data_IF_407259239805
#
_entry.id   IF_407259239805
#
_cell.length_a   1.000
_cell.length_b   1.000
_cell.length_c   1.000
_cell.angle_alpha   90.00
_cell.angle_beta   90.00
_cell.angle_gamma   90.00
#
_symmetry.space_group_name_H-M   'P 1'
#
loop_
_entity.id
_entity.type
_entity.pdbx_description
1 polymer ?
#
# COMPACT_ATOMS: atom_id res chain seq x y z
N UNK A 1 -35.46 -4.75 -6.06
CA UNK A 1 -34.65 -5.80 -6.81
C UNK A 1 -34.10 -6.47 -5.48
N UNK A 2 -34.21 -7.67 -5.24
CA UNK A 2 -33.94 -8.60 -4.65
C UNK A 2 -32.92 -9.69 -4.10
N UNK A 3 -32.09 -8.99 -5.67
CA UNK A 3 -30.94 -10.23 -6.03
C UNK A 3 -29.75 -9.87 -5.62
N UNK A 4 -29.23 -8.72 -5.17
CA UNK A 4 -28.50 -8.47 -4.58
C UNK A 4 -27.94 -8.84 -2.97
N UNK A 5 -28.61 -9.17 -2.28
CA UNK A 5 -28.54 -9.34 -0.97
C UNK A 5 -27.45 -10.25 -0.53
N UNK A 6 -26.98 -11.23 -1.06
CA UNK A 6 -26.14 -12.29 -1.51
C UNK A 6 -24.74 -11.59 -1.78
N UNK A 7 -24.68 -10.39 -2.12
CA UNK A 7 -23.28 -10.13 -3.55
C UNK A 7 -22.24 -9.70 -2.25
N UNK A 8 -20.66 -10.56 -2.14
CA UNK A 8 -20.12 -10.65 -1.20
C UNK A 8 -18.64 -10.34 -2.19
N UNK A 9 -18.78 -10.41 -3.55
CA UNK A 9 -17.84 -9.65 -4.45
C UNK A 9 -17.97 -8.47 -5.33
N UNK A 10 -17.44 -7.22 -5.41
CA UNK A 10 -17.94 -6.54 -6.01
C UNK A 10 -16.86 -5.78 -6.54
N UNK A 11 -16.48 -6.03 -8.07
CA UNK A 11 -15.58 -5.72 -8.96
C UNK A 11 -16.52 -4.08 -10.13
N UNK A 12 -15.95 -2.78 -9.93
CA UNK A 12 -16.53 -2.07 -11.00
C UNK A 12 -15.11 -1.30 -11.60
N UNK A 13 -14.99 -1.82 -12.57
CA UNK A 13 -13.67 -1.29 -14.26
C UNK A 13 -14.73 -0.32 -14.43
N UNK A 14 -13.90 0.45 -14.58
CA UNK A 14 -14.18 2.15 -15.77
C UNK A 14 -15.57 2.39 -15.48
N UNK A 15 -15.96 3.10 -13.82
CA UNK A 15 -17.49 3.62 -13.92
C UNK A 15 -17.35 4.90 -13.15
N UNK A 16 -17.19 5.80 -14.56
CA UNK A 16 -16.88 7.33 -14.29
C UNK A 16 -18.72 8.13 -14.06
N UNK A 17 -19.30 7.09 -13.80
CA UNK A 17 -20.73 7.20 -13.47
C UNK A 17 -21.30 6.64 -12.19
N UNK A 18 -20.30 5.82 -11.32
CA UNK A 18 -20.44 5.44 -10.19
C UNK A 18 -20.36 6.83 -9.03
N UNK A 19 -20.82 7.36 -8.48
CA UNK A 19 -20.95 8.58 -7.87
C UNK A 19 -21.23 8.05 -5.97
N UNK A 20 -20.81 8.69 -5.44
CA UNK A 20 -21.28 8.88 -3.68
C UNK A 20 -23.04 8.78 -3.66
N UNK A 21 -23.76 8.98 -4.58
CA UNK A 21 -25.22 8.79 -5.50
C UNK A 21 -25.35 6.96 -5.40
N UNK A 22 -24.59 6.44 -6.09
CA UNK A 22 -24.44 4.95 -6.29
C UNK A 22 -24.68 4.38 -4.75
N UNK A 23 -24.04 4.99 -4.10
CA UNK A 23 -23.38 4.28 -2.56
C UNK A 23 -24.58 5.20 -1.49
N UNK A 24 -25.30 5.50 -1.75
CA UNK A 24 -26.69 6.56 -0.80
C UNK A 24 -27.54 4.36 -0.81
N UNK A 25 -27.75 3.95 -1.52
CA UNK A 25 -28.60 2.50 -1.44
C UNK A 25 -28.13 1.50 -1.81
N UNK A 26 -26.79 1.25 -2.45
CA UNK A 26 -26.34 -0.14 -2.87
C UNK A 26 -25.49 -0.46 -1.46
N UNK A 27 -24.98 -0.32 -0.59
CA UNK A 27 -24.83 -0.74 0.82
C UNK A 27 -25.43 -1.17 1.46
N UNK A 28 -26.62 -0.79 1.57
CA UNK A 28 -27.97 -1.06 2.03
C UNK A 28 -28.72 -2.24 1.38
N UNK A 29 -28.32 -2.57 0.27
CA UNK A 29 -28.62 -3.37 -0.15
C UNK A 29 -27.93 -4.85 -0.08
N UNK A 30 -26.09 -4.40 0.19
CA UNK A 30 -25.31 -5.77 0.13
C UNK A 30 -24.62 -6.11 1.62
N UNK A 31 -25.73 -6.21 2.69
CA UNK A 31 -24.74 -6.63 3.49
C UNK A 31 -23.89 -7.43 4.06
N UNK A 32 -23.31 -8.05 3.41
CA UNK A 32 -22.29 -9.21 2.92
C UNK A 32 -21.15 -9.07 2.20
N UNK A 33 -20.97 -8.05 1.34
CA UNK A 33 -19.93 -7.34 1.24
C UNK A 33 -19.07 -7.58 1.70
N UNK A 34 -17.96 -8.26 1.19
CA UNK A 34 -16.94 -8.71 1.89
C UNK A 34 -15.17 -7.74 1.14
N UNK A 35 -15.48 -7.98 -0.11
CA UNK A 35 -14.49 -7.54 -1.40
C UNK A 35 -15.07 -6.34 -2.35
N UNK A 36 -15.05 -5.25 -2.17
CA UNK A 36 -14.88 -4.14 -3.15
C UNK A 36 -13.74 -3.47 -3.81
N UNK A 37 -13.96 -3.18 -5.13
CA UNK A 37 -12.72 -2.70 -5.60
C UNK A 37 -13.56 -1.92 -6.90
N UNK A 38 -12.81 -0.68 -6.51
CA UNK A 38 -13.68 0.32 -7.35
C UNK A 38 -12.19 1.29 -8.21
N UNK A 39 -12.21 1.27 -9.29
CA UNK A 39 -11.78 2.17 -10.67
C UNK A 39 -11.91 2.83 -11.63
N UNK A 40 -11.55 3.89 -11.33
CA UNK A 40 -12.18 5.33 -12.30
C UNK A 40 -13.35 5.71 -11.83
N UNK A 41 -13.58 5.76 -10.51
CA UNK A 41 -14.54 6.50 -10.10
C UNK A 41 -14.71 7.49 -9.07
N UNK A 42 -15.80 8.62 -9.56
CA UNK A 42 -15.04 9.94 -9.07
C UNK A 42 -16.01 9.83 -7.74
N UNK A 43 -16.02 9.01 -6.76
CA UNK A 43 -16.18 8.59 -4.94
C UNK A 43 -15.35 9.67 -4.23
N UNK A 44 -16.24 9.80 -3.18
CA UNK A 44 -16.03 10.54 -1.91
C UNK A 44 -15.57 10.04 -0.71
N UNK A 45 -14.85 10.65 0.31
CA UNK A 45 -15.09 10.32 1.83
C UNK A 45 -16.82 9.89 2.27
N UNK A 46 -17.65 10.45 1.59
CA UNK A 46 -19.49 9.90 1.66
C UNK A 46 -19.42 8.64 1.31
N UNK A 47 -19.11 7.99 0.36
CA UNK A 47 -18.43 6.70 -0.32
C UNK A 47 -18.43 5.63 0.64
N UNK A 48 -17.33 6.15 1.77
CA UNK A 48 -16.59 4.61 2.26
C UNK A 48 -16.96 5.09 3.59
N UNK A 49 -18.20 6.37 4.09
CA UNK A 49 -18.54 6.35 5.01
C UNK A 49 -20.26 5.46 5.43
N UNK A 50 -20.53 5.68 3.77
CA UNK A 50 -21.71 4.95 3.87
C UNK A 50 -21.31 3.50 3.89
N UNK A 51 -20.62 2.74 3.04
CA UNK A 51 -19.95 1.54 3.44
C UNK A 51 -19.86 1.18 4.69
N UNK A 52 -18.89 1.81 5.42
CA UNK A 52 -18.64 1.03 7.04
C UNK A 52 -19.62 0.91 7.75
N UNK A 53 -20.87 2.11 7.44
CA UNK A 53 -22.41 1.88 7.82
C UNK A 53 -23.32 0.72 7.75
N UNK A 54 -23.03 0.28 6.76
CA UNK A 54 -24.00 -0.84 5.97
C UNK A 54 -23.32 -2.22 5.43
N UNK A 55 -22.17 -2.24 5.16
CA UNK A 55 -21.12 -3.24 5.23
C UNK A 55 -20.15 -3.47 6.31
N UNK A 56 -20.37 -3.84 7.42
CA UNK A 56 -19.24 -4.33 8.47
C UNK A 56 -18.27 -5.40 8.05
N UNK A 57 -18.76 -6.31 6.75
CA UNK A 57 -17.98 -7.64 6.48
C UNK A 57 -16.83 -7.11 5.42
N UNK A 58 -16.86 -5.73 5.32
CA UNK A 58 -15.61 -5.81 4.16
C UNK A 58 -14.54 -5.80 4.62
N UNK A 59 -13.95 -6.97 4.03
CA UNK A 59 -12.36 -6.73 4.70
C UNK A 59 -11.06 -6.46 3.59
N UNK A 60 -11.65 -6.35 2.39
CA UNK A 60 -10.53 -5.93 1.34
C UNK A 60 -11.66 -4.70 0.61
N UNK A 61 -10.73 -3.57 0.86
CA UNK A 61 -11.21 -2.61 -0.29
C UNK A 61 -9.86 -2.50 -1.24
N UNK A 62 -9.90 -2.35 -2.86
CA UNK A 62 -9.19 -1.72 -3.80
C UNK A 62 -9.44 -0.68 -4.35
N UNK A 63 -9.12 0.83 -4.21
CA UNK A 63 -9.35 2.28 -5.30
C UNK A 63 -8.23 1.99 -6.15
N UNK A 64 -8.56 2.58 -7.11
CA UNK A 64 -7.59 2.72 -8.69
C UNK A 64 -8.38 3.85 -9.06
N UNK A 65 -7.20 4.84 -9.26
CA UNK A 65 -7.85 5.85 -9.79
C UNK A 65 -8.71 7.08 -9.50
N UNK A 66 -9.40 6.60 -8.80
CA UNK A 66 -10.16 7.59 -7.54
C UNK A 66 -9.27 8.83 -7.15
N UNK A 67 -10.09 10.01 -7.88
CA UNK A 67 -9.69 11.30 -8.03
C UNK A 67 -10.27 12.22 -6.54
N UNK A 68 -10.80 11.95 -5.78
CA UNK A 68 -11.54 12.85 -4.85
C UNK A 68 -11.55 12.19 -3.37
N UNK A 69 -10.66 11.64 -2.70
CA UNK A 69 -10.41 10.70 -2.05
C UNK A 69 -9.99 11.29 -0.78
N UNK A 70 -9.12 12.22 -0.34
CA UNK A 70 -8.59 12.93 0.69
C UNK A 70 -7.94 11.74 1.30
N UNK A 71 -6.99 12.69 2.17
CA UNK A 71 -6.00 11.75 3.41
C UNK A 71 -6.99 11.43 4.46
N UNK A 72 -8.14 11.83 4.74
CA UNK A 72 -9.21 12.22 5.42
C UNK A 72 -10.05 10.24 5.46
N UNK A 73 -9.54 9.92 4.52
CA UNK A 73 -10.55 8.65 3.83
C UNK A 73 -9.94 7.83 5.12
N UNK A 74 -8.40 7.50 5.91
CA UNK A 74 -8.04 6.83 6.52
C UNK A 74 -8.87 6.41 8.22
N UNK A 75 -9.76 7.79 8.12
CA UNK A 75 -10.79 8.08 9.73
C UNK A 75 -11.78 7.62 9.32
N UNK A 76 -12.64 7.40 8.15
CA UNK A 76 -13.57 6.51 7.61
C UNK A 76 -12.95 5.09 7.62
N UNK A 77 -11.92 4.91 6.92
CA UNK A 77 -11.89 3.32 7.13
C UNK A 77 -11.50 2.68 8.50
N UNK A 78 -10.48 3.51 9.31
CA UNK A 78 -10.74 3.14 10.62
C UNK A 78 -11.93 2.55 11.35
N UNK A 79 -13.32 3.04 11.18
CA UNK A 79 -14.37 2.35 11.39
C UNK A 79 -14.90 1.04 11.29
N UNK A 80 -14.22 0.54 10.24
CA UNK A 80 -14.71 -0.89 9.44
C UNK A 80 -14.10 -1.89 10.46
N UNK A 81 -14.76 -3.02 10.71
CA UNK A 81 -14.32 -3.39 11.95
C UNK A 81 -13.29 -5.03 11.28
N UNK A 82 -13.64 -5.44 10.13
CA UNK A 82 -13.37 -6.45 9.56
C UNK A 82 -11.92 -5.71 8.05
N UNK A 83 -11.44 -4.96 8.20
CA UNK A 83 -10.56 -4.64 7.15
C UNK A 83 -9.38 -5.04 7.62
N UNK A 84 -8.87 -5.62 6.53
CA UNK A 84 -7.57 -6.45 6.47
C UNK A 84 -6.56 -5.87 5.08
N UNK A 85 -7.39 -5.84 4.61
CA UNK A 85 -6.42 -5.46 3.26
C UNK A 85 -7.20 -3.94 2.56
N UNK A 86 -5.94 -3.12 2.45
CA UNK A 86 -6.59 -1.94 1.80
C UNK A 86 -5.20 -1.37 0.63
N UNK A 87 -6.32 -1.61 -0.16
CA UNK A 87 -4.78 -1.04 -1.59
C UNK A 87 -5.58 0.46 -2.44
N UNK A 88 -4.57 1.77 -2.34
CA UNK A 88 -4.82 2.25 -2.95
C UNK A 88 -4.14 3.07 -3.89
N UNK A 89 -4.51 3.09 -5.07
CA UNK A 89 -3.41 3.02 -6.34
C UNK A 89 -4.10 4.32 -7.21
N UNK A 90 -2.98 4.68 -7.38
CA UNK A 90 -3.31 5.97 -8.78
C UNK A 90 -4.23 7.17 -8.23
N UNK A 91 -4.62 7.01 -7.00
CA UNK A 91 -5.46 7.77 -6.48
C UNK A 91 -5.36 9.35 -5.91
N UNK A 92 -5.96 10.44 -6.25
CA UNK A 92 -5.93 11.74 -5.57
C UNK A 92 -6.00 11.41 -3.86
N UNK A 93 -5.22 11.66 -3.16
CA UNK A 93 -5.43 12.11 -1.52
C UNK A 93 -5.65 13.50 -0.97
N UNK A 94 -4.85 14.73 -2.13
CA UNK A 94 -5.36 15.69 -1.83
C UNK A 94 -6.32 16.46 -1.31
N UNK A 95 -7.83 15.77 -2.25
CA UNK A 95 -8.91 15.93 -1.56
C UNK A 95 -8.61 17.16 -2.69
N UNK A 96 -9.84 18.14 -2.51
CA UNK A 96 -9.89 19.21 -3.06
C UNK A 96 -9.45 20.55 -2.89
N UNK A 97 -8.10 20.04 -2.47
CA UNK A 97 -7.10 21.17 -2.18
C UNK A 97 -5.67 20.71 -1.90
N UNK A 98 -4.52 21.34 -1.75
CA UNK A 98 -3.52 20.96 -1.32
C UNK A 98 -3.42 20.19 -0.08
N UNK A 99 -4.13 19.77 0.08
CA UNK A 99 -3.66 19.27 2.21
C UNK A 99 -2.72 18.30 2.35
N UNK A 100 -1.61 19.22 3.17
CA UNK A 100 -1.10 18.19 3.40
C UNK A 100 -1.39 17.44 4.25
N UNK A 101 -0.46 15.72 4.43
CA UNK A 101 -0.58 14.87 5.59
C UNK A 101 -0.14 15.58 6.84
N UNK A 102 -1.04 15.13 7.65
CA UNK A 102 -0.74 15.70 9.32
C UNK A 102 -0.57 14.99 10.30
N UNK A 103 -0.53 15.30 11.44
CA UNK A 103 -0.67 13.98 12.24
C UNK A 103 -1.70 13.89 12.97
N UNK A 104 -2.80 14.37 12.00
CA UNK A 104 -4.13 13.36 12.23
C UNK A 104 -4.33 12.42 11.20
N UNK A 105 -3.60 12.60 10.52
CA UNK A 105 -3.68 11.11 9.33
C UNK A 105 -2.74 10.28 9.54
N UNK A 106 -1.62 10.56 10.78
CA UNK A 106 -1.03 9.37 11.04
C UNK A 106 -2.03 8.39 12.20
N UNK A 107 -2.45 9.18 12.98
CA UNK A 107 -3.16 8.89 14.11
C UNK A 107 -4.81 7.86 13.32
N UNK A 108 -5.12 8.48 12.32
CA UNK A 108 -6.27 7.66 11.70
C UNK A 108 -5.53 6.48 10.50
N UNK A 109 -4.63 7.03 10.51
CA UNK A 109 -4.04 5.21 9.39
C UNK A 109 -3.62 4.15 10.75
N UNK A 110 -2.84 4.85 11.94
CA UNK A 110 -2.92 3.54 13.24
C UNK A 110 -4.23 3.25 13.45
N UNK A 111 -5.67 4.17 13.72
CA UNK A 111 -6.01 3.55 13.91
C UNK A 111 -7.08 1.90 13.10
N UNK A 112 -6.74 1.79 12.08
CA UNK A 112 -6.67 0.91 11.16
C UNK A 112 -6.18 -0.50 11.79
N UNK A 113 -6.66 -1.16 12.91
CA UNK A 113 -5.64 -1.73 13.63
C UNK A 113 -5.77 -3.71 12.77
N UNK A 114 -6.62 -3.50 12.18
CA UNK A 114 -7.02 -4.72 11.81
C UNK A 114 -6.03 -5.30 9.90
N UNK A 115 -5.56 -4.13 9.65
CA UNK A 115 -4.65 -4.50 8.72
C UNK A 115 -3.30 -5.16 8.49
N UNK A 116 -4.05 -6.24 7.65
CA UNK A 116 -2.47 -7.45 7.58
C UNK A 116 -2.08 -6.82 6.03
N UNK A 117 -2.75 -5.88 4.92
CA UNK A 117 -1.93 -5.58 3.98
C UNK A 117 -2.01 -4.11 3.50
N UNK A 118 -1.27 -3.28 3.50
CA UNK A 118 -1.17 -2.12 3.14
C UNK A 118 -0.54 -1.70 1.32
N UNK A 119 -0.96 -0.80 0.62
CA UNK A 119 -0.59 -0.54 -1.04
C UNK A 119 -1.36 0.74 -1.00
N UNK A 120 -0.24 1.58 -0.99
CA UNK A 120 -0.15 3.22 -1.66
C UNK A 120 0.61 3.12 -2.81
N UNK A 121 -0.24 3.52 -4.01
CA UNK A 121 0.43 3.95 -4.69
C UNK A 121 0.12 5.30 -5.20
N UNK A 122 0.80 6.64 -4.97
CA UNK A 122 0.40 7.80 -5.40
C UNK A 122 0.51 8.59 -7.25
N UNK A 123 -0.16 9.52 -7.28
CA UNK A 123 -0.09 9.28 -8.93
C UNK A 123 1.15 10.13 -9.34
N UNK A 124 1.25 11.27 -8.66
CA UNK A 124 2.82 11.65 -8.85
C UNK A 124 3.90 11.55 -7.41
N UNK A 125 4.87 11.48 -8.68
CA UNK A 125 6.27 11.09 -7.71
C UNK A 125 7.03 12.33 -7.13
N UNK A 126 5.62 13.41 -7.21
CA UNK A 126 6.10 14.97 -6.09
C UNK A 126 5.87 14.45 -4.44
N UNK A 127 7.27 14.41 -4.37
CA UNK A 127 7.56 14.00 -2.66
C UNK A 127 6.48 15.06 -1.68
N UNK A 128 5.72 16.01 -2.54
CA UNK A 128 4.58 16.48 -1.65
C UNK A 128 3.37 15.64 -0.81
N UNK A 129 3.01 14.62 -1.94
CA UNK A 129 2.04 13.87 -1.91
C UNK A 129 1.97 12.73 -0.77
N UNK A 130 3.56 12.29 -0.57
CA UNK A 130 4.07 11.08 0.49
C UNK A 130 3.86 10.95 1.78
N UNK A 131 3.34 10.03 2.03
CA UNK A 131 3.56 9.82 3.18
C UNK A 131 4.79 9.54 4.18
N UNK A 132 4.95 10.75 4.78
CA UNK A 132 6.30 11.21 5.42
C UNK A 132 7.00 9.53 6.47
N UNK A 133 8.04 9.65 6.46
CA UNK A 133 8.96 8.45 7.33
C UNK A 133 8.06 8.14 8.54
N UNK A 134 7.81 9.70 9.70
CA UNK A 134 7.52 9.37 10.73
C UNK A 134 6.40 8.80 11.18
N UNK A 135 5.23 9.17 10.29
CA UNK A 135 3.39 8.68 10.22
C UNK A 135 3.55 7.26 9.58
N UNK A 136 4.43 6.57 8.53
CA UNK A 136 4.58 5.23 8.37
C UNK A 136 5.87 4.21 9.49
N UNK A 137 6.67 4.72 9.84
CA UNK A 137 6.89 4.29 10.81
C UNK A 137 6.34 4.42 12.44
N UNK A 138 5.45 4.92 12.82
CA UNK A 138 4.54 4.81 13.69
C UNK A 138 3.55 3.99 13.12
N UNK A 139 2.84 3.65 12.22
CA UNK A 139 2.01 2.31 11.48
C UNK A 139 2.78 1.39 12.11
N UNK A 140 3.80 0.97 11.62
CA UNK A 140 4.49 0.04 11.31
C UNK A 140 4.87 -0.74 12.49
N UNK A 141 5.20 0.29 13.65
CA UNK A 141 5.31 0.12 15.31
C UNK A 141 4.21 0.00 15.84
N UNK A 142 2.48 -0.14 15.28
CA UNK A 142 1.41 -0.59 15.52
C UNK A 142 1.04 -1.87 15.33
N UNK A 143 1.59 -1.43 14.15
CA UNK A 143 0.38 -3.52 13.28
C UNK A 143 1.84 -4.22 13.34
N UNK A 144 2.03 -5.36 14.32
CA UNK A 144 2.90 -6.26 14.07
C UNK A 144 2.33 -7.41 13.89
N UNK A 145 1.13 -7.66 13.15
CA UNK A 145 0.74 -8.66 12.60
C UNK A 145 0.36 -8.26 10.65
N UNK A 146 1.08 -6.88 10.46
CA UNK A 146 1.00 -6.68 9.24
C UNK A 146 1.95 -7.73 8.35
N UNK A 147 1.52 -8.61 7.30
CA UNK A 147 2.48 -9.26 6.10
C UNK A 147 2.92 -8.55 4.82
N UNK A 148 1.91 -7.34 4.39
CA UNK A 148 2.44 -6.78 2.57
C UNK A 148 1.94 -5.39 3.43
N UNK A 149 3.57 -4.49 3.19
CA UNK A 149 3.89 -3.41 2.74
C UNK A 149 4.28 -2.40 1.78
N UNK A 150 3.59 -1.91 0.83
CA UNK A 150 4.18 -1.36 -0.35
C UNK A 150 3.72 -0.23 -0.19
N UNK A 151 4.69 0.76 -0.31
CA UNK A 151 4.38 2.24 -0.20
C UNK A 151 5.52 3.28 -1.54
N UNK A 152 4.93 3.57 -2.67
CA UNK A 152 5.78 4.20 -3.67
C UNK A 152 5.22 5.55 -3.47
N UNK A 153 6.70 6.33 -3.51
CA UNK A 153 6.74 7.50 -3.40
C UNK A 153 8.10 8.21 -2.55
N UNK A 154 9.10 8.13 -3.23
CA UNK A 154 10.29 9.13 -2.67
C UNK A 154 10.98 9.35 -1.41
N UNK A 155 9.70 9.27 -0.42
CA UNK A 155 10.51 10.39 1.41
C UNK A 155 11.18 8.72 2.10
N UNK A 156 10.71 7.84 1.88
CA UNK A 156 11.21 6.95 2.51
C UNK A 156 12.83 6.61 2.66
N UNK A 157 13.30 5.89 3.89
CA UNK A 157 14.59 5.90 4.15
C UNK A 157 14.43 4.48 4.65
N UNK A 158 16.34 4.18 5.17
CA UNK A 158 16.44 2.87 5.61
C UNK A 158 15.92 2.64 6.87
N UNK A 159 15.77 3.86 7.62
CA UNK A 159 15.04 4.25 9.39
C UNK A 159 13.86 3.65 8.74
N UNK A 160 12.69 3.30 7.77
CA UNK A 160 11.50 2.77 7.45
C UNK A 160 11.65 1.33 7.26
N UNK A 161 13.03 1.04 6.53
CA UNK A 161 13.40 -0.44 6.33
C UNK A 161 13.53 -1.13 7.86
N UNK A 162 14.64 -0.09 8.65
CA UNK A 162 15.02 -0.73 10.16
C UNK A 162 13.58 -1.20 11.05
N UNK A 163 12.40 0.09 10.86
CA UNK A 163 11.75 -0.54 11.64
C UNK A 163 10.66 -1.46 11.45
N UNK A 164 10.63 -1.86 9.74
CA UNK A 164 10.15 -3.33 9.52
C UNK A 164 11.22 -4.72 10.03
N UNK A 165 11.92 -4.60 9.79
CA UNK A 165 12.74 -5.43 10.60
C UNK A 165 12.77 -5.71 12.10
N UNK A 166 12.26 -4.84 12.71
CA UNK A 166 12.35 -4.87 14.53
C UNK A 166 10.81 -5.13 14.93
N UNK A 167 9.69 -4.54 13.95
CA UNK A 167 8.26 -4.81 14.18
C UNK A 167 7.58 -6.00 13.66
N UNK A 168 7.93 -6.20 12.11
CA UNK A 168 7.26 -7.04 11.27
C UNK A 168 7.91 -8.05 11.44
N UNK A 169 7.86 -9.25 12.31
CA UNK A 169 8.55 -10.70 11.75
C UNK A 169 8.18 -11.33 11.15
N UNK A 170 6.53 -11.15 10.63
CA UNK A 170 6.09 -11.94 9.23
C UNK A 170 5.81 -11.35 8.14
N UNK A 171 6.52 -10.45 7.96
CA UNK A 171 6.02 -9.35 6.60
C UNK A 171 6.68 -10.54 5.65
N UNK A 172 6.02 -10.91 4.85
CA UNK A 172 6.18 -11.41 3.66
C UNK A 172 6.44 -10.31 2.18
N UNK A 173 5.83 -9.20 2.11
CA UNK A 173 5.66 -8.93 0.91
C UNK A 173 6.13 -7.25 1.50
N UNK A 174 7.46 -6.49 0.59
CA UNK A 174 7.89 -5.49 0.93
C UNK A 174 8.12 -4.74 -0.44
N UNK A 175 7.11 -3.32 -0.59
CA UNK A 175 7.40 -2.27 -1.92
C UNK A 175 8.13 -1.26 -1.45
N UNK A 176 8.70 -0.84 -1.93
CA UNK A 176 9.36 0.88 -1.74
C UNK A 176 9.45 1.72 -2.97
N UNK A 177 9.13 1.10 -4.04
CA UNK A 177 9.65 1.33 -4.98
C UNK A 177 9.36 3.35 -5.34
N UNK A 178 10.48 4.01 -6.11
CA UNK A 178 10.78 5.50 -6.03
C UNK A 178 11.62 6.08 -5.05
N UNK A 179 11.95 5.18 -3.86
CA UNK A 179 12.04 5.93 -2.95
C UNK A 179 14.13 5.01 -2.85
N UNK A 180 14.64 6.68 -3.52
CA UNK A 180 16.35 6.73 -3.45
C UNK A 180 16.86 7.22 -2.52
N UNK A 181 16.40 7.03 -0.91
CA UNK A 181 17.16 6.97 -0.08
C UNK A 181 17.26 5.59 0.68
N UNK A 182 16.88 5.02 0.11
CA UNK A 182 17.09 3.07 0.44
C UNK A 182 18.56 2.98 0.45
N UNK A 183 19.25 2.27 1.27
CA UNK A 183 20.41 1.53 0.53
C UNK A 183 20.32 0.24 0.53
N UNK A 184 21.40 -0.32 -0.57
CA UNK A 184 21.33 -1.63 -0.69
C UNK A 184 21.62 -2.21 0.58
N UNK A 185 22.57 -1.87 1.40
CA UNK A 185 23.13 -2.20 2.70
C UNK A 185 21.54 -2.82 3.46
N UNK A 186 20.71 -1.57 3.58
CA UNK A 186 19.28 -1.76 4.40
C UNK A 186 18.60 -2.62 3.41
N UNK A 187 18.60 -2.62 2.50
CA UNK A 187 17.77 -3.95 1.86
C UNK A 187 18.43 -5.21 1.93
N UNK A 188 19.20 -5.79 1.90
CA UNK A 188 20.29 -6.59 2.83
C UNK A 188 19.71 -7.01 4.13
N UNK A 189 19.46 -6.42 4.79
CA UNK A 189 19.56 -5.98 6.16
C UNK A 189 18.12 -6.74 6.68
N UNK A 190 16.91 -6.02 5.52
CA UNK A 190 15.82 -6.32 5.73
C UNK A 190 15.78 -7.94 5.00
N UNK A 191 15.92 -8.50 4.16
CA UNK A 191 16.29 -9.77 3.50
C UNK A 191 16.74 -10.69 5.06
N UNK A 192 18.18 -10.33 5.49
CA UNK A 192 18.19 -11.12 6.35
C UNK A 192 17.63 -11.60 7.43
N UNK A 193 16.99 -10.79 8.25
CA UNK A 193 16.02 -10.30 9.55
C UNK A 193 14.52 -10.37 9.39
N UNK A 194 13.96 -10.34 7.84
CA UNK A 194 13.21 -10.66 8.25
C UNK A 194 12.70 -12.75 7.00
N UNK A 195 12.48 -13.72 7.70
CA UNK A 195 12.40 -14.84 6.96
C UNK A 195 11.85 -15.29 6.28
N UNK A 196 10.27 -14.56 6.45
CA UNK A 196 9.49 -15.08 5.41
C UNK A 196 9.29 -14.06 4.22
N UNK A 197 9.82 -13.08 4.25
CA UNK A 197 10.15 -12.21 3.35
C UNK A 197 10.12 -13.26 1.83
N UNK A 198 9.32 -12.85 1.00
CA UNK A 198 9.63 -13.17 -0.47
C UNK A 198 9.84 -12.48 -1.22
N UNK A 199 9.11 -11.11 -1.44
CA UNK A 199 8.67 -10.34 -2.43
C UNK A 199 9.48 -9.09 -2.12
N UNK A 200 10.41 -7.96 -2.47
CA UNK A 200 10.41 -6.50 -2.11
C UNK A 200 10.87 -6.30 -3.53
N UNK A 201 9.95 -4.98 -4.01
CA UNK A 201 9.80 -3.76 -4.68
C UNK A 201 10.78 -2.78 -4.90
N UNK A 202 11.49 -2.57 -5.36
CA UNK A 202 12.77 -1.51 -5.67
C UNK A 202 12.95 -1.05 -6.95
N UNK A 203 11.71 -0.71 -7.62
CA UNK A 203 11.95 0.23 -8.63
C UNK A 203 12.10 1.22 -8.73
N UNK A 204 13.15 2.35 -9.34
CA UNK A 204 13.20 3.77 -9.30
C UNK A 204 14.15 3.88 -8.42
N UNK A 205 14.93 2.71 -7.26
CA UNK A 205 15.43 2.82 -5.97
C UNK A 205 16.51 3.62 -6.50
N UNK A 206 17.55 3.19 -7.41
CA UNK A 206 18.70 3.67 -8.13
C UNK A 206 19.92 2.72 -7.25
N UNK A 207 19.29 1.14 -6.68
CA UNK A 207 19.68 0.37 -6.22
C UNK A 207 20.87 -0.42 -7.30
N UNK A 208 22.09 -0.58 -7.45
CA UNK A 208 22.74 -0.46 -8.15
C UNK A 208 22.89 -2.60 -8.02
N UNK A 209 23.01 -2.81 -9.19
CA UNK A 209 23.17 -5.06 -9.82
C UNK A 209 24.35 -4.99 -8.81
N UNK A 210 25.23 -4.33 -8.56
CA UNK A 210 27.17 -4.86 -8.38
C UNK A 210 27.03 -4.51 -6.86
N UNK A 211 26.03 -3.94 -5.76
CA UNK A 211 25.71 -4.66 -4.48
C UNK A 211 24.95 -5.72 -4.68
N UNK A 212 24.74 -6.50 -5.57
CA UNK A 212 23.85 -7.67 -5.26
C UNK A 212 24.62 -9.14 -6.39
N UNK A 213 25.77 -9.36 -6.08
CA UNK A 213 25.73 -10.46 -7.04
C UNK A 213 25.98 -11.65 -7.24
N UNK A 214 24.85 -11.95 -5.97
CA UNK A 214 24.55 -12.89 -6.17
C UNK A 214 23.20 -13.30 -6.86
N UNK A 215 22.17 -12.05 -7.44
CA UNK A 215 21.41 -12.22 -8.16
C UNK A 215 21.76 -12.13 -10.12
N UNK A 216 20.84 -12.97 -10.60
CA UNK A 216 20.87 -12.94 -12.32
C UNK A 216 20.62 -12.11 -12.99
N UNK A 217 20.74 -11.74 -14.08
CA UNK A 217 19.99 -10.06 -14.94
C UNK A 217 18.52 -10.95 -15.15
N UNK A 218 17.76 -11.56 -14.49
CA UNK A 218 16.79 -11.49 -14.50
C UNK A 218 15.84 -9.94 -13.51
N UNK A 219 16.65 -9.92 -12.40
CA UNK A 219 16.39 -8.95 -12.06
C UNK A 219 16.44 -7.45 -11.92
N UNK A 220 17.19 -7.30 -13.00
CA UNK A 220 18.08 -5.99 -13.62
C UNK A 220 17.04 -5.21 -14.39
N UNK A 221 17.08 -4.07 -14.50
CA UNK A 221 16.48 -2.54 -14.92
C UNK A 221 18.07 -2.02 -15.74
N UNK A 222 17.87 -1.65 -17.27
CA UNK A 222 19.27 -0.81 -17.52
C UNK A 222 18.82 0.78 -17.89
N UNK A 223 19.64 1.47 -17.33
CA UNK A 223 19.40 3.12 -17.41
C UNK A 223 19.91 3.52 -19.18
N UNK A 224 19.59 4.82 -19.29
CA UNK A 224 20.32 4.82 -20.79
C UNK A 224 21.36 5.11 -20.85
N UNK A 225 22.22 5.21 -19.73
CA UNK A 225 23.59 5.11 -20.10
C UNK A 225 24.11 3.59 -19.96
N UNK A 226 23.27 2.64 -19.77
CA UNK A 226 23.62 1.05 -19.31
C UNK A 226 24.19 0.62 -18.18
N UNK A 227 23.46 1.39 -17.08
CA UNK A 227 23.71 0.45 -15.47
C UNK A 227 22.70 0.12 -15.35
N UNK A 228 22.97 -0.85 -14.84
CA UNK A 228 22.45 -1.97 -14.07
C UNK A 228 21.57 -1.90 -12.33
N UNK A 229 20.34 -1.48 -12.64
CA UNK A 229 20.02 -1.29 -11.15
C UNK A 229 18.90 -2.55 -10.83
N UNK A 230 18.47 -2.64 -9.44
CA UNK A 230 18.12 -4.08 -9.03
C UNK A 230 16.19 -3.43 -8.63
N UNK A 231 15.84 -4.08 -9.96
CA UNK A 231 14.14 -3.71 -9.69
C UNK A 231 13.30 -4.19 -8.73
N UNK A 232 13.40 -5.98 -8.03
CA UNK A 232 12.74 -6.45 -7.33
C UNK A 232 13.28 -7.57 -7.02
N UNK A 233 13.29 -8.08 -5.51
CA UNK A 233 13.71 -9.92 -5.18
C UNK A 233 12.40 -10.47 -5.09
N UNK A 234 12.24 -11.25 -5.99
CA UNK A 234 11.47 -12.35 -6.12
C UNK A 234 11.89 -13.76 -6.44
N UNK A 235 11.01 -14.49 -6.32
CA UNK A 235 11.16 -15.89 -6.11
C UNK A 235 12.57 -16.53 -5.74
N UNK A 236 13.63 -16.61 -5.91
CA UNK A 236 14.77 -17.06 -5.25
C UNK A 236 15.76 -16.13 -4.59
N UNK A 237 15.72 -14.96 -5.17
CA UNK A 237 16.24 -13.95 -4.42
C UNK A 237 16.56 -13.63 -3.05
N UNK A 238 15.47 -13.28 -2.08
CA UNK A 238 15.78 -13.99 -0.90
C UNK A 238 16.78 -14.60 0.05
N UNK A 239 16.41 -15.25 -0.77
CA UNK A 239 17.58 -16.92 -0.38
C UNK A 239 18.72 -16.89 -0.92
N UNK A 240 19.22 -16.68 -1.83
CA UNK A 240 20.35 -16.49 -2.25
C UNK A 240 20.92 -15.12 -1.51
N UNK A 241 20.29 -14.04 -1.43
CA UNK A 241 20.83 -12.88 -0.31
C UNK A 241 21.43 -13.51 1.37
N UNK A 242 20.31 -14.39 1.64
CA UNK A 242 20.36 -15.10 2.94
C UNK A 242 21.89 -16.05 3.18
N UNK A 243 21.75 -16.84 1.85
CA UNK A 243 23.18 -17.74 2.33
C UNK A 243 24.25 -17.18 1.90
N UNK A 244 24.74 -15.94 1.23
CA UNK A 244 25.47 -15.52 0.99
C UNK A 244 26.66 -14.62 1.98
N UNK A 245 27.64 -14.66 2.00
CA UNK A 245 28.69 -14.07 2.55
C UNK A 245 28.80 -13.04 2.37
N UNK A 246 28.19 -12.10 1.76
CA UNK A 246 28.26 -10.98 1.50
C UNK A 246 27.87 -9.39 2.38
#
# INVERSE_FOLDING_TARGET
MQHVSQLEFLEITNGPHITDTSFEYLPQQCPHLMYLSLHKSPITLQTIVALGEHCPQVGTISLERCTNLGYDIFSALATWPSLEDLAISLCDLNGMGDTLVTEETALDLIACKGLKRLFIQEIRWTFRDALPPPTVIAFIQSHPHLEELELTGGTLTDATLNAITMHLPGITKVGMSGNRQITSRAVRRLVQNCHELGFVALDGCGIPADDFPELGEVYLEFDDDGNDFVLCLDGNAPDKIRNSRF
#
